data_IF_704670608239
#
_entry.id   IF_704670608239
#
_cell.length_a   1.000
_cell.length_b   1.000
_cell.length_c   1.000
_cell.angle_alpha   90.00
_cell.angle_beta   90.00
_cell.angle_gamma   90.00
#
_symmetry.space_group_name_H-M   'P 1'
#
loop_
_entity.id
_entity.type
_entity.pdbx_description
1 polymer ?
#
# COMPACT_ATOMS: atom_id res chain seq x y z
N UNK A 1 -11.30 -11.15 -12.80
CA UNK A 1 -10.06 -11.49 -12.23
C UNK A 1 -9.55 -10.41 -11.30
N UNK A 2 -9.08 -11.42 -10.26
CA UNK A 2 -8.79 -10.97 -8.76
C UNK A 2 -7.39 -10.40 -8.96
N UNK A 3 -7.26 -9.24 -9.13
CA UNK A 3 -5.67 -8.79 -9.54
C UNK A 3 -4.80 -8.75 -9.07
N UNK A 4 -4.66 -9.66 -7.99
CA UNK A 4 -3.69 -10.28 -6.84
C UNK A 4 -2.70 -10.74 -7.42
N UNK A 5 -1.58 -9.98 -7.42
CA UNK A 5 0.06 -10.99 -7.74
C UNK A 5 0.23 -11.42 -6.69
N UNK A 6 -0.18 -11.43 -5.60
CA UNK A 6 0.07 -13.00 -4.37
C UNK A 6 -1.38 -12.66 -3.77
N UNK A 7 -1.75 -13.61 -3.44
CA UNK A 7 -3.05 -14.08 -2.53
C UNK A 7 -2.76 -14.20 -1.08
N UNK A 8 -1.17 -13.78 -0.53
CA UNK A 8 -1.27 -13.15 0.82
C UNK A 8 -1.18 -11.38 1.18
N UNK A 9 -1.17 -10.92 0.27
CA UNK A 9 -1.38 -9.47 -0.17
C UNK A 9 -3.10 -9.22 0.41
N UNK A 10 -2.95 -7.68 0.51
CA UNK A 10 -4.82 -7.41 0.48
C UNK A 10 -5.04 -7.20 -0.90
N UNK A 11 -6.19 -7.48 -0.59
CA UNK A 11 -6.88 -7.85 -2.11
C UNK A 11 -6.93 -6.22 -2.56
N UNK A 12 -6.78 -6.10 -3.74
CA UNK A 12 -6.58 -5.30 -4.95
C UNK A 12 -7.72 -3.93 -4.83
N UNK A 13 -8.79 -4.06 -4.36
CA UNK A 13 -9.84 -4.00 -4.01
C UNK A 13 -10.02 -2.89 -2.46
N UNK A 14 -9.73 -3.32 -1.77
CA UNK A 14 -9.81 -3.33 -0.25
C UNK A 14 -8.23 -2.09 -0.14
N UNK A 15 -7.00 -2.08 -1.39
CA UNK A 15 -6.43 -0.80 -1.02
C UNK A 15 -6.94 0.45 -0.52
N UNK A 16 -7.34 1.07 -0.96
CA UNK A 16 -7.78 2.88 -1.02
C UNK A 16 -8.04 2.41 0.44
N UNK A 17 -8.99 1.68 1.12
CA UNK A 17 -9.29 1.13 2.78
C UNK A 17 -8.29 1.15 3.53
N UNK A 18 -7.42 0.33 3.27
CA UNK A 18 -5.73 -0.21 3.67
C UNK A 18 -5.07 1.18 3.99
N UNK A 19 -5.27 1.90 2.85
CA UNK A 19 -4.00 2.68 3.43
C UNK A 19 -4.85 3.93 3.80
N UNK A 20 -6.15 3.92 4.36
CA UNK A 20 -6.62 4.59 5.61
C UNK A 20 -6.20 4.07 6.84
N UNK A 21 -5.81 2.79 6.87
CA UNK A 21 -5.77 2.27 7.76
C UNK A 21 -3.84 2.19 8.49
N UNK A 22 -3.58 3.37 9.71
CA UNK A 22 -2.53 3.75 10.12
C UNK A 22 -1.82 2.16 10.50
N UNK A 23 -2.33 1.57 11.20
CA UNK A 23 -1.70 -0.07 11.72
C UNK A 23 -1.13 -0.45 10.09
N UNK A 24 -2.34 -0.60 9.51
CA UNK A 24 -1.59 -1.68 8.85
C UNK A 24 -0.57 -1.36 7.70
N UNK A 25 -0.33 -0.12 7.07
CA UNK A 25 0.64 0.51 6.63
C UNK A 25 1.52 0.48 7.48
N UNK A 26 1.72 0.56 8.82
CA UNK A 26 2.89 1.25 9.65
C UNK A 26 3.40 -0.67 9.82
N UNK A 27 2.46 -0.98 10.06
CA UNK A 27 2.81 -2.63 10.41
C UNK A 27 3.82 -3.34 8.96
N UNK A 28 3.12 -3.02 7.78
CA UNK A 28 3.48 -3.31 6.37
C UNK A 28 5.02 -2.70 5.85
N UNK A 29 5.31 -1.32 6.72
CA UNK A 29 6.14 -0.78 6.30
C UNK A 29 7.58 -1.16 7.10
N UNK A 30 6.85 -1.78 8.71
CA UNK A 30 8.04 -2.14 10.20
C UNK A 30 8.62 -3.29 9.44
N UNK A 31 7.68 -4.08 9.26
CA UNK A 31 8.10 -5.59 8.54
C UNK A 31 8.98 -5.49 7.15
N UNK A 32 8.86 -4.54 6.24
CA UNK A 32 9.76 -4.20 4.56
C UNK A 32 8.95 -5.42 4.00
N UNK A 33 7.30 -5.14 3.91
CA UNK A 33 6.06 -6.01 2.58
C UNK A 33 5.15 -4.89 2.06
N UNK A 34 5.67 -5.06 1.12
CA UNK A 34 4.48 -4.74 0.34
C UNK A 34 3.01 -5.09 0.78
N UNK A 35 2.08 -4.26 0.60
CA UNK A 35 0.38 -4.71 1.36
C UNK A 35 0.10 -5.34 -0.03
N UNK A 36 -0.02 -5.07 -1.44
CA UNK A 36 -0.65 -5.44 -2.29
C UNK A 36 0.02 -7.51 -2.49
N UNK A 37 1.55 -7.28 -2.64
CA UNK A 37 2.05 -8.65 -3.00
C UNK A 37 3.22 -9.07 -2.14
N UNK A 38 3.46 -8.58 -0.97
CA UNK A 38 4.00 -8.74 -0.12
C UNK A 38 5.78 -8.78 -0.64
N UNK A 39 6.49 -8.46 -1.47
CA UNK A 39 7.35 -7.57 -2.10
C UNK A 39 8.24 -7.12 -1.12
N UNK A 40 9.42 -7.40 -0.86
CA UNK A 40 10.16 -6.42 0.09
C UNK A 40 10.63 -4.81 -0.95
N UNK A 41 11.47 -4.48 0.13
CA UNK A 41 11.71 -2.48 -0.33
C UNK A 41 10.27 -1.22 -0.58
N UNK A 42 9.80 -1.34 0.32
CA UNK A 42 8.36 -0.92 0.45
C UNK A 42 8.73 1.03 0.77
N UNK A 43 8.17 1.92 0.41
CA UNK A 43 7.85 3.37 0.61
C UNK A 43 7.38 3.29 1.64
N UNK A 44 6.87 4.90 2.41
CA UNK A 44 6.50 5.05 3.83
C UNK A 44 4.60 5.04 3.64
N UNK A 45 4.05 4.39 2.50
CA UNK A 45 2.42 3.95 2.34
C UNK A 45 2.58 2.48 2.39
N UNK A 46 3.82 1.92 2.70
CA UNK A 46 3.89 0.05 2.41
C UNK A 46 3.67 -0.42 0.93
N UNK A 47 4.46 0.38 -0.35
CA UNK A 47 4.31 -0.11 -1.31
C UNK A 47 5.53 -0.15 -2.18
N UNK A 48 5.97 -1.21 -2.68
CA UNK A 48 6.75 -1.49 -3.50
C UNK A 48 7.01 -0.80 -4.98
N UNK A 49 8.31 -0.84 -5.24
CA UNK A 49 7.92 0.16 -6.78
C UNK A 49 7.34 -0.14 -8.01
N UNK A 50 6.74 -1.45 -7.91
CA UNK A 50 6.03 -2.67 -9.08
C UNK A 50 5.06 -1.62 -8.49
N UNK A 51 4.28 -2.44 -7.63
CA UNK A 51 3.13 -1.94 -7.13
C UNK A 51 2.87 -0.46 -7.50
N UNK A 52 2.98 0.31 -7.47
CA UNK A 52 3.24 1.83 -7.44
C UNK A 52 3.15 2.40 -9.02
N UNK A 53 3.44 1.73 -9.36
CA UNK A 53 2.99 1.98 -11.12
C UNK A 53 1.88 1.46 -10.99
N UNK A 54 0.93 0.67 -10.49
CA UNK A 54 -0.49 0.15 -10.56
C UNK A 54 -1.65 1.03 -10.07
N UNK A 55 -0.91 2.33 -9.07
CA UNK A 55 -2.16 2.55 -8.05
C UNK A 55 -2.80 3.64 -8.94
N UNK A 56 -4.18 3.59 -8.86
CA UNK A 56 -4.94 4.34 -9.11
C UNK A 56 -4.97 6.35 -8.57
N UNK A 57 -5.41 7.06 -9.62
CA UNK A 57 -5.06 8.40 -8.96
C UNK A 57 -4.97 9.04 -7.52
N UNK A 58 -6.26 8.11 -7.04
CA UNK A 58 -6.72 8.47 -5.72
C UNK A 58 -5.98 7.40 -4.24
N UNK A 59 -5.36 5.86 -4.80
CA UNK A 59 -4.20 5.72 -3.89
C UNK A 59 -3.24 6.23 -4.41
N UNK A 60 -2.57 7.03 -5.38
CA UNK A 60 -1.03 7.62 -5.51
C UNK A 60 -1.21 9.33 -4.22
N UNK A 61 -2.51 9.39 -4.35
CA UNK A 61 -3.15 10.81 -3.25
C UNK A 61 -2.83 10.14 -2.07
N UNK A 62 -3.61 8.94 -1.45
CA UNK A 62 -3.86 8.57 -0.25
C UNK A 62 -2.13 8.32 0.32
N UNK A 63 -1.31 7.57 -0.82
CA UNK A 63 0.03 7.00 -0.68
C UNK A 63 1.07 7.51 -0.20
N UNK A 64 0.66 9.20 -1.25
CA UNK A 64 1.55 10.35 -0.71
C UNK A 64 1.70 11.08 0.12
N UNK A 65 0.39 11.05 0.67
CA UNK A 65 0.02 11.78 1.61
C UNK A 65 1.09 10.88 3.29
N UNK A 66 1.33 9.51 3.18
CA UNK A 66 2.05 9.47 4.02
C UNK A 66 3.11 9.41 3.79
N UNK A 67 4.11 10.06 2.73
CA UNK A 67 5.58 10.20 2.71
C UNK A 67 5.39 11.29 3.30
N UNK A 68 4.67 12.75 3.34
CA UNK A 68 4.26 14.04 3.77
C UNK A 68 4.07 13.89 5.07
N UNK A 69 4.31 12.72 5.69
CA UNK A 69 3.70 12.93 7.15
C UNK A 69 2.25 13.03 7.65
N UNK A 70 1.47 13.51 6.55
CA UNK A 70 -0.07 13.88 6.54
C UNK A 70 -0.60 11.90 6.95
N UNK A 71 -1.09 12.08 8.08
CA UNK A 71 -1.88 10.44 7.72
C UNK A 71 -3.29 10.73 7.04
N UNK A 72 -3.53 10.13 6.00
CA UNK A 72 -5.37 10.10 5.26
C UNK A 72 -5.50 9.53 6.53
N UNK A 73 -6.60 10.42 6.28
CA UNK A 73 -8.35 10.30 6.95
C UNK A 73 -9.65 9.30 6.31
#
# INVERSE_FOLDING_TARGET
>A
MDGRINPEGVPREQLTWVLTQAKMVRDAVRIDRCLLCRDPAVNEAGICGVCWTYLTPEEVELATNWSTGVMPE
#
